data_IF_330608093367
#
_entry.id   IF_330608093367
#
_cell.length_a   1.000
_cell.length_b   1.000
_cell.length_c   1.000
_cell.angle_alpha   90.00
_cell.angle_beta   90.00
_cell.angle_gamma   90.00
#
_symmetry.space_group_name_H-M   'P 1'
#
loop_
_entity.id
_entity.type
_entity.pdbx_description
1 polymer ?
#
# COMPACT_ATOMS: atom_id res chain seq x y z
N UNK A 1 -12.77 -27.67 -51.67
CA UNK A 1 -12.53 -28.03 -49.77
C UNK A 1 -11.48 -27.72 -48.92
N UNK A 2 -10.52 -26.47 -48.74
CA UNK A 2 -10.92 -25.80 -47.53
C UNK A 2 -10.56 -26.90 -46.59
N UNK A 3 -9.25 -26.66 -45.90
CA UNK A 3 -9.61 -27.06 -44.16
C UNK A 3 -8.08 -26.59 -44.22
N UNK A 4 -8.11 -25.06 -43.72
CA UNK A 4 -6.85 -24.38 -43.15
C UNK A 4 -6.97 -24.48 -41.67
N UNK A 5 -5.86 -25.48 -40.78
CA UNK A 5 -6.35 -25.41 -39.52
C UNK A 5 -5.80 -24.35 -38.80
N UNK A 6 -6.66 -23.41 -39.05
CA UNK A 6 -6.41 -22.18 -37.52
C UNK A 6 -5.79 -22.93 -36.34
N UNK A 7 -4.51 -23.00 -36.23
CA UNK A 7 -3.79 -23.49 -34.90
C UNK A 7 -3.71 -21.85 -34.02
N UNK A 8 -5.14 -21.91 -33.22
CA UNK A 8 -5.39 -20.78 -31.98
C UNK A 8 -5.08 -21.74 -30.79
N UNK A 9 -3.98 -21.96 -30.53
CA UNK A 9 -3.94 -22.75 -29.09
C UNK A 9 -2.29 -22.40 -29.26
N UNK A 10 -1.80 -20.84 -29.14
CA UNK A 10 -1.12 -19.99 -28.06
C UNK A 10 -1.04 -20.28 -26.48
N UNK A 11 -0.44 -21.05 -25.48
CA UNK A 11 -0.98 -20.91 -24.56
C UNK A 11 -0.99 -19.55 -23.79
N UNK A 12 -2.04 -19.01 -24.15
CA UNK A 12 -2.66 -18.24 -23.09
C UNK A 12 -2.66 -18.71 -21.77
N UNK A 13 -2.28 -18.91 -20.50
CA UNK A 13 -2.81 -19.40 -19.51
C UNK A 13 -3.95 -18.67 -19.22
N UNK A 14 -5.01 -19.33 -19.29
CA UNK A 14 -6.37 -18.71 -19.18
C UNK A 14 -6.22 -17.91 -17.47
N UNK A 15 -6.66 -16.24 -18.05
CA UNK A 15 -6.62 -14.93 -16.91
C UNK A 15 -7.06 -15.82 -15.32
N UNK A 16 -8.53 -16.67 -15.54
CA UNK A 16 -9.02 -17.04 -14.82
C UNK A 16 -8.36 -18.18 -13.68
N UNK A 17 -7.34 -18.79 -14.57
CA UNK A 17 -6.65 -19.68 -13.53
C UNK A 17 -5.38 -19.19 -12.81
N UNK A 18 -4.67 -18.49 -13.58
CA UNK A 18 -3.85 -17.16 -12.30
C UNK A 18 -4.79 -17.26 -11.43
N UNK A 19 -5.54 -16.36 -11.78
CA UNK A 19 -6.28 -16.27 -10.57
C UNK A 19 -6.90 -16.96 -9.37
N UNK A 20 -6.99 -18.24 -9.99
CA UNK A 20 -7.64 -19.15 -8.44
C UNK A 20 -6.61 -19.65 -8.40
N UNK A 21 -5.43 -19.85 -8.48
CA UNK A 21 -4.23 -20.17 -8.17
C UNK A 21 -3.46 -19.69 -7.18
N UNK A 22 -3.41 -18.11 -7.40
CA UNK A 22 -2.94 -17.07 -6.65
C UNK A 22 -4.12 -17.19 -5.40
N UNK A 23 -5.39 -17.16 -5.29
CA UNK A 23 -6.00 -17.21 -4.39
C UNK A 23 -5.93 -18.28 -3.66
N UNK A 24 -5.78 -19.49 -3.85
CA UNK A 24 -5.17 -20.64 -3.46
C UNK A 24 -3.87 -20.71 -2.40
N UNK A 25 -2.82 -19.96 -3.36
CA UNK A 25 -2.00 -19.71 -2.46
C UNK A 25 -1.44 -18.73 -1.39
N UNK A 26 -2.29 -17.42 -1.49
CA UNK A 26 -3.49 -16.79 -0.53
C UNK A 26 -3.34 -17.77 0.86
N UNK A 27 -4.82 -18.34 0.27
CA UNK A 27 -5.43 -19.34 1.43
C UNK A 27 -4.22 -20.14 1.94
N UNK A 28 -3.53 -20.45 1.45
CA UNK A 28 -1.88 -21.61 2.23
C UNK A 28 -0.90 -20.91 2.91
N UNK A 29 -1.04 -19.89 2.15
CA UNK A 29 -0.14 -18.59 3.11
C UNK A 29 -1.06 -18.06 4.59
N UNK A 30 -2.39 -18.08 4.96
CA UNK A 30 -3.32 -17.54 5.53
C UNK A 30 -3.26 -19.01 6.66
N UNK A 31 -3.23 -19.87 6.23
CA UNK A 31 -4.18 -21.56 7.22
C UNK A 31 -2.02 -21.86 7.35
N UNK A 32 -1.19 -21.85 7.08
CA UNK A 32 0.16 -22.67 6.86
C UNK A 32 0.06 -22.28 8.97
N UNK A 33 0.65 -23.58 8.80
CA UNK A 33 0.70 -23.83 10.33
C UNK A 33 1.94 -23.71 10.87
N UNK A 34 2.71 -23.52 10.17
CA UNK A 34 4.78 -23.46 10.12
C UNK A 34 5.38 -22.36 9.02
N UNK A 35 6.34 -21.68 9.37
CA UNK A 35 7.09 -20.91 8.87
C UNK A 35 7.45 -21.38 7.23
N UNK A 36 7.86 -22.63 7.80
CA UNK A 36 8.60 -23.28 5.99
C UNK A 36 7.31 -23.08 5.18
N UNK A 37 5.96 -24.13 5.56
CA UNK A 37 4.93 -23.72 4.73
C UNK A 37 4.16 -22.62 4.58
N UNK A 38 4.52 -21.51 5.05
CA UNK A 38 3.86 -20.13 4.82
C UNK A 38 5.45 -19.75 3.68
N UNK A 39 6.24 -20.00 3.72
CA UNK A 39 7.59 -19.95 3.01
C UNK A 39 7.55 -20.27 1.65
N UNK A 40 6.85 -21.63 1.08
CA UNK A 40 6.63 -22.59 -0.05
C UNK A 40 5.15 -21.85 -0.59
N UNK A 41 4.42 -20.81 -0.02
CA UNK A 41 3.19 -20.48 -0.24
C UNK A 41 3.51 -18.88 -1.02
N UNK A 42 4.72 -18.54 -0.43
CA UNK A 42 5.46 -17.03 -0.52
C UNK A 42 6.13 -17.22 -1.84
N UNK A 43 6.83 -18.17 -2.37
CA UNK A 43 7.14 -18.30 -3.53
C UNK A 43 6.71 -18.72 -4.44
N UNK A 44 5.28 -19.59 -4.11
CA UNK A 44 4.40 -19.73 -5.41
C UNK A 44 3.00 -18.43 -5.82
N UNK A 45 3.08 -17.35 -4.68
CA UNK A 45 2.87 -16.58 -5.30
C UNK A 45 3.55 -15.61 -5.93
N UNK A 46 4.70 -15.24 -6.15
CA UNK A 46 5.63 -14.68 -6.23
C UNK A 46 6.20 -15.24 -7.84
N UNK A 47 5.65 -16.62 -8.13
CA UNK A 47 5.90 -17.06 -9.42
C UNK A 47 4.93 -16.98 -10.51
N UNK A 48 3.50 -16.70 -9.43
CA UNK A 48 2.58 -16.23 -10.20
C UNK A 48 2.42 -15.25 -10.91
N UNK A 49 2.79 -14.12 -9.60
CA UNK A 49 2.61 -12.67 -9.99
C UNK A 49 3.97 -12.41 -11.37
N UNK A 50 4.90 -12.89 -11.21
CA UNK A 50 6.11 -13.19 -12.56
C UNK A 50 5.37 -13.28 -13.41
N UNK A 51 4.95 -14.68 -13.59
CA UNK A 51 3.95 -14.85 -14.96
C UNK A 51 3.04 -14.24 -15.55
N UNK A 52 2.53 -13.53 -14.41
CA UNK A 52 0.65 -12.59 -14.24
C UNK A 52 1.67 -11.19 -14.88
N UNK A 53 2.39 -10.85 -14.84
CA UNK A 53 3.69 -9.89 -15.19
C UNK A 53 3.94 -9.60 -16.52
N UNK A 54 4.24 -10.61 -16.77
CA UNK A 54 4.79 -11.08 -18.56
C UNK A 54 3.64 -11.32 -19.17
N UNK A 55 2.63 -12.18 -19.06
CA UNK A 55 1.23 -12.17 -20.13
C UNK A 55 0.11 -10.93 -20.00
N UNK A 56 0.07 -10.37 -18.76
CA UNK A 56 -1.20 -9.31 -18.71
C UNK A 56 -0.36 -7.79 -17.90
N UNK A 57 1.05 -7.79 -18.13
CA UNK A 57 1.39 -6.33 -17.06
C UNK A 57 1.50 -6.39 -16.01
N UNK A 58 2.19 -5.51 -15.23
CA UNK A 58 2.28 -4.80 -13.87
C UNK A 58 0.99 -4.50 -13.21
N UNK A 59 0.05 -3.55 -14.03
CA UNK A 59 -1.08 -2.92 -13.68
C UNK A 59 -1.98 -4.26 -13.18
N UNK A 60 -1.79 -5.40 -13.86
CA UNK A 60 -3.09 -6.31 -13.78
C UNK A 60 -2.46 -7.31 -12.48
N UNK A 61 -1.14 -7.61 -12.49
CA UNK A 61 -0.38 -7.79 -11.10
C UNK A 61 -0.77 -7.56 -9.88
N UNK A 62 -0.68 -5.56 -9.47
CA UNK A 62 -0.81 -5.35 -8.81
C UNK A 62 -2.64 -5.27 -8.12
N UNK A 63 -3.67 -5.34 -9.10
CA UNK A 63 -5.03 -5.11 -9.09
C UNK A 63 -5.25 -6.80 -8.49
N UNK A 64 -4.56 -7.85 -8.84
CA UNK A 64 -4.31 -8.97 -8.11
C UNK A 64 -4.07 -9.39 -6.81
N UNK A 65 -3.03 -8.96 -6.46
CA UNK A 65 -2.79 -8.54 -5.44
C UNK A 65 -3.45 -8.24 -4.11
N UNK A 66 -3.73 -6.48 -5.12
CA UNK A 66 -4.79 -5.74 -3.54
C UNK A 66 -6.32 -6.59 -3.98
N UNK A 67 -6.78 -7.04 -4.26
CA UNK A 67 -8.08 -8.21 -4.83
C UNK A 67 -8.10 -9.03 -3.24
N UNK A 68 -7.10 -9.56 -3.41
CA UNK A 68 -6.88 -11.31 -2.92
C UNK A 68 -6.23 -11.22 -1.77
N UNK A 69 -5.45 -10.37 -1.20
CA UNK A 69 -4.93 -10.04 0.03
C UNK A 69 -4.75 -8.93 0.67
N UNK A 70 -5.93 -7.53 -0.03
CA UNK A 70 -6.68 -6.78 0.89
C UNK A 70 -5.30 -5.75 1.19
N UNK A 71 -4.02 -6.23 0.87
CA UNK A 71 -2.75 -5.19 0.93
C UNK A 71 -2.97 -3.90 -0.24
N UNK A 72 -3.56 -2.87 -0.22
CA UNK A 72 -3.55 -2.02 -0.78
C UNK A 72 -1.95 -1.60 -1.08
N UNK A 73 -1.89 -1.37 -2.76
CA UNK A 73 -0.75 -0.58 -3.18
C UNK A 73 -0.06 0.33 -2.13
N UNK A 74 0.45 0.70 -1.51
CA UNK A 74 1.14 1.94 -1.12
C UNK A 74 0.72 3.13 -1.99
N UNK A 75 -0.27 3.51 -1.50
CA UNK A 75 -0.74 4.73 -2.82
C UNK A 75 -0.09 5.80 -3.03
N UNK A 76 0.30 7.16 -3.67
CA UNK A 76 1.01 7.85 -3.78
C UNK A 76 -0.07 9.00 -4.04
N UNK A 77 0.12 9.94 -3.81
CA UNK A 77 -0.51 11.51 -3.69
C UNK A 77 0.75 12.79 -4.02
N UNK A 78 0.56 12.93 -5.13
CA UNK A 78 1.59 14.01 -5.38
C UNK A 78 2.90 12.96 -5.19
N UNK A 79 4.09 14.18 -4.69
CA UNK A 79 5.08 13.57 -4.08
C UNK A 79 5.17 12.45 -3.06
N UNK A 80 3.79 12.12 -1.98
CA UNK A 80 4.01 11.42 -1.47
C UNK A 80 3.36 9.85 -1.36
N UNK A 81 4.35 8.93 -0.61
CA UNK A 81 4.15 7.86 -0.58
C UNK A 81 2.96 7.23 0.94
N UNK A 82 1.95 7.09 0.70
CA UNK A 82 1.22 6.50 1.68
C UNK A 82 1.36 4.97 2.19
N UNK A 83 1.22 5.14 3.30
CA UNK A 83 1.35 3.30 4.06
C UNK A 83 0.34 2.93 3.84
N UNK A 84 0.39 1.31 4.10
CA UNK A 84 -0.55 0.24 3.64
C UNK A 84 -1.63 0.77 4.76
N UNK A 85 -1.89 0.96 5.77
CA UNK A 85 -2.99 1.64 6.32
C UNK A 85 -3.12 3.22 5.66
N UNK A 86 -4.27 3.06 5.14
CA UNK A 86 -4.73 4.60 4.55
C UNK A 86 -5.13 5.56 5.36
N UNK A 87 -4.05 6.17 6.16
CA UNK A 87 -3.98 7.13 7.45
C UNK A 87 -3.12 8.12 7.02
N UNK A 88 -3.11 9.74 7.43
CA UNK A 88 -1.89 10.33 7.65
C UNK A 88 -2.14 11.21 8.71
N UNK A 89 -1.11 11.66 9.67
CA UNK A 89 -1.45 12.68 10.58
C UNK A 89 -0.57 14.28 9.98
N UNK A 90 -1.43 15.30 9.62
CA UNK A 90 -1.58 16.20 9.90
C UNK A 90 -0.79 17.11 11.16
N UNK A 91 0.44 17.55 10.82
CA UNK A 91 1.28 18.53 11.68
C UNK A 91 0.99 19.98 11.36
N UNK A 92 0.39 20.65 12.51
CA UNK A 92 0.26 22.23 12.18
C UNK A 92 1.37 23.10 12.79
N UNK A 93 1.78 24.39 12.47
CA UNK A 93 2.40 25.14 13.55
C UNK A 93 2.34 26.19 13.39
N UNK A 94 2.78 26.92 15.15
CA UNK A 94 2.25 28.21 14.51
C UNK A 94 2.57 29.16 13.99
N UNK A 95 3.54 29.01 13.15
CA UNK A 95 4.23 29.74 11.78
C UNK A 95 3.02 29.37 10.82
N UNK A 96 2.08 28.35 10.90
CA UNK A 96 0.93 28.43 9.75
C UNK A 96 1.36 27.32 9.03
N UNK A 97 2.73 26.72 8.93
CA UNK A 97 3.52 25.87 8.18
C UNK A 97 2.53 24.34 8.49
N UNK A 98 2.72 23.25 7.46
CA UNK A 98 2.22 21.88 7.94
C UNK A 98 3.11 20.64 7.66
N UNK A 99 3.58 19.79 8.03
CA UNK A 99 3.99 18.68 7.54
C UNK A 99 3.14 17.31 7.72
N UNK A 100 3.46 16.43 7.28
CA UNK A 100 2.51 14.96 6.99
C UNK A 100 3.31 14.02 7.32
N UNK A 101 2.88 13.40 8.00
CA UNK A 101 3.21 11.62 8.23
C UNK A 101 2.46 10.84 7.69
N UNK A 102 3.24 9.85 6.41
CA UNK A 102 2.28 9.41 5.64
C UNK A 102 2.09 7.62 5.50
N UNK A 103 3.11 7.25 6.44
CA UNK A 103 3.76 5.77 6.39
C UNK A 103 3.06 5.20 7.46
N UNK A 104 2.03 4.66 7.76
CA UNK A 104 1.58 3.28 8.48
C UNK A 104 1.47 2.48 8.11
N UNK A 105 1.67 1.19 8.61
CA UNK A 105 1.31 -0.24 8.59
C UNK A 105 0.28 -0.91 8.99
N UNK A 106 -0.53 -0.13 9.92
CA UNK A 106 -2.07 -0.88 10.48
C UNK A 106 -2.45 0.62 11.60
N UNK A 107 -3.79 0.16 12.23
CA UNK A 107 -4.01 1.00 13.12
C UNK A 107 -3.18 0.99 14.42
N UNK A 108 -2.36 0.37 15.20
CA UNK A 108 -1.59 0.51 16.49
C UNK A 108 -0.50 1.35 15.81
N UNK A 109 -0.32 1.14 15.02
CA UNK A 109 1.31 1.58 14.67
C UNK A 109 0.65 3.73 14.60
N UNK A 110 -0.25 3.69 13.70
CA UNK A 110 -1.01 5.45 13.61
C UNK A 110 -0.78 5.33 15.11
N UNK A 111 -2.02 4.65 15.82
CA UNK A 111 -2.13 5.29 17.41
C UNK A 111 -1.33 5.32 18.35
N UNK A 112 0.16 4.74 18.28
CA UNK A 112 1.17 5.13 18.98
C UNK A 112 2.21 6.52 18.31
N UNK A 113 1.99 6.49 17.27
CA UNK A 113 2.11 7.94 16.63
C UNK A 113 1.60 9.29 17.04
N UNK A 114 0.75 8.82 16.68
CA UNK A 114 -0.72 10.54 17.21
C UNK A 114 -0.60 10.57 18.89
N UNK A 115 -0.64 9.29 19.06
CA UNK A 115 -0.21 9.51 20.81
C UNK A 115 0.73 10.49 21.49
N UNK A 116 2.38 9.75 20.71
CA UNK A 116 3.36 10.77 21.04
C UNK A 116 2.88 11.76 20.21
N UNK A 117 2.73 12.55 19.43
CA UNK A 117 3.08 13.72 18.75
C UNK A 117 1.68 14.72 19.34
N UNK A 118 0.55 14.56 20.12
CA UNK A 118 -0.29 14.88 20.38
C UNK A 118 0.70 15.58 21.92
N UNK A 119 1.49 15.02 22.51
CA UNK A 119 2.21 15.19 23.70
C UNK A 119 3.03 16.32 23.50
N UNK A 120 3.14 16.52 22.32
CA UNK A 120 4.40 17.44 22.02
C UNK A 120 3.38 19.22 21.10
N UNK A 121 2.00 18.78 21.24
CA UNK A 121 1.37 19.70 21.43
C UNK A 121 1.32 21.43 22.43
N UNK A 122 1.66 22.44 21.65
CA UNK A 122 2.11 23.58 22.53
C UNK A 122 3.41 23.53 23.15
N UNK A 123 3.86 22.78 22.47
CA UNK A 123 5.85 22.62 22.01
C UNK A 123 6.19 23.23 21.38
N UNK A 124 7.75 23.46 21.92
CA UNK A 124 8.74 23.79 20.46
C UNK A 124 9.36 22.47 19.95
N UNK A 125 9.10 21.80 19.10
CA UNK A 125 9.70 20.86 18.05
C UNK A 125 10.98 20.82 17.22
N UNK A 126 11.60 20.16 16.41
CA UNK A 126 12.20 19.89 15.78
C UNK A 126 14.06 20.71 16.54
N UNK A 127 14.04 20.50 17.43
CA UNK A 127 15.36 20.89 17.97
C UNK A 127 16.64 20.97 17.55
N UNK A 128 16.63 19.60 16.65
CA UNK A 128 17.64 18.83 16.39
C UNK A 128 17.79 19.52 14.96
N UNK A 129 16.91 20.73 14.03
CA UNK A 129 17.22 21.21 12.78
C UNK A 129 17.34 22.55 13.13
N UNK A 130 17.49 23.14 11.79
CA UNK A 130 18.03 24.52 11.30
C UNK A 130 17.00 25.38 11.70
N UNK A 131 15.35 25.29 11.53
CA UNK A 131 13.78 25.38 11.67
C UNK A 131 13.27 25.17 13.41
N UNK A 132 13.60 25.42 14.58
CA UNK A 132 12.53 25.02 15.77
C UNK A 132 11.37 25.39 15.27
N UNK A 133 10.34 25.15 15.63
CA UNK A 133 8.84 25.68 15.59
C UNK A 133 7.71 24.66 16.56
N UNK A 134 6.57 25.76 17.08
CA UNK A 134 5.70 24.77 17.93
C UNK A 134 4.48 24.82 17.51
N UNK A 135 4.46 23.21 17.57
CA UNK A 135 3.40 22.38 17.17
C UNK A 135 2.23 22.86 18.12
N UNK A 136 1.15 23.33 16.99
CA UNK A 136 -0.12 24.28 17.48
C UNK A 136 -1.32 23.03 16.93
N UNK A 137 -1.21 22.02 16.26
CA UNK A 137 -2.45 21.25 16.19
C UNK A 137 -2.17 20.02 15.21
N UNK A 138 -2.79 18.76 15.21
CA UNK A 138 -2.91 17.62 14.95
C UNK A 138 -3.90 16.74 14.77
N UNK A 139 -4.05 16.60 13.57
CA UNK A 139 -4.92 15.83 12.88
C UNK A 139 -4.88 14.66 12.22
N UNK A 140 -5.61 13.93 12.41
CA UNK A 140 -5.82 12.20 11.91
C UNK A 140 -6.79 12.46 10.33
N UNK A 141 -6.34 11.84 8.94
CA UNK A 141 -7.01 12.26 7.91
C UNK A 141 -7.18 10.61 7.83
N UNK A 142 -8.03 10.14 7.84
CA UNK A 142 -8.06 8.71 7.10
C UNK A 142 -9.19 8.63 5.60
N UNK A 143 -8.79 7.45 4.93
CA UNK A 143 -9.75 7.02 3.67
C UNK A 143 -8.73 7.41 2.27
N UNK A 144 -8.61 6.72 1.72
CA UNK A 144 -8.12 6.35 0.19
C UNK A 144 -8.38 8.28 -0.21
N UNK A 145 -9.74 8.87 -0.29
CA UNK A 145 -10.29 9.96 -0.56
C UNK A 145 -10.46 11.23 0.33
N UNK A 146 -10.01 11.23 0.85
CA UNK A 146 -9.74 12.44 2.05
C UNK A 146 -7.93 12.80 2.20
N UNK A 147 -7.45 11.46 1.92
CA UNK A 147 -5.96 12.18 1.97
C UNK A 147 -5.43 12.62 0.23
N UNK A 148 -5.96 12.18 -0.72
CA UNK A 148 -6.24 12.69 -1.68
C UNK A 148 -6.56 14.48 -2.09
N UNK A 149 -7.51 14.71 -1.34
CA UNK A 149 -8.20 15.82 -1.15
C UNK A 149 -7.36 16.63 -0.40
N UNK A 150 -6.28 16.03 0.55
CA UNK A 150 -5.58 17.05 1.69
C UNK A 150 -4.49 17.41 0.89
N UNK A 151 -3.62 16.26 0.64
CA UNK A 151 -2.65 16.36 -0.27
C UNK A 151 -2.21 16.63 -1.32
N UNK A 152 -3.55 16.69 -2.46
CA UNK A 152 -3.00 16.92 -3.51
C UNK A 152 -2.74 18.66 -3.93
N UNK A 153 -1.68 18.79 -4.95
CA UNK A 153 -0.94 19.72 -4.85
C UNK A 153 -0.13 20.85 -3.89
N UNK A 154 0.10 20.01 -3.11
CA UNK A 154 0.80 19.98 -1.51
C UNK A 154 2.46 19.37 -1.86
N UNK A 155 3.49 20.43 -1.50
CA UNK A 155 4.54 19.71 -1.31
C UNK A 155 5.19 18.85 -0.12
N UNK A 156 5.99 18.02 -0.46
CA UNK A 156 6.48 17.22 0.85
C UNK A 156 7.11 17.80 1.92
#
# INVERSE_FOLDING_TARGET
>A
MRWCYHRESEVIMDKKYIENQYHLAVLDFQTARSEEAQWEARKTMARLEQIAAQEYGFEYVDDLHERELGGGKGMKVGAFQIGRYHAIIKKSYADGSADYETSFSDEADLMESVYCIKLCVGKMVGLATDTPKVLDDVQVIRGKENIVRELEGKQP
#
